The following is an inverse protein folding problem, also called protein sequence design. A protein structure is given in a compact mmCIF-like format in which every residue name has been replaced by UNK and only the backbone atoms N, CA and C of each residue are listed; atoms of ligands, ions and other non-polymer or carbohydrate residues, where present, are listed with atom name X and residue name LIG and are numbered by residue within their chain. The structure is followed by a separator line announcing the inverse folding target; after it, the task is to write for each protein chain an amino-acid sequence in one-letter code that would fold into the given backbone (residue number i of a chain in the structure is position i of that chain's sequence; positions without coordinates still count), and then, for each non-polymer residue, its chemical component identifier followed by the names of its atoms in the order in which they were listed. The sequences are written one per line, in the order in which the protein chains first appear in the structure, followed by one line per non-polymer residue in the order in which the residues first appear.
data_IF_083470876312
#
_entry.id   IF_083470876312
#
_cell.length_a   1.000
_cell.length_b   1.000
_cell.length_c   1.000
_cell.angle_alpha   90.00
_cell.angle_beta   90.00
_cell.angle_gamma   90.00
#
_symmetry.space_group_name_H-M   'P 1'
#
loop_
_entity.id
_entity.type
_entity.pdbx_description
1 polymer ?
#
# COMPACT_ATOMS: atom_id res chain seq x y z
N UNK A 1 35.86 -49.62 -1.00
CA UNK A 1 35.24 -49.55 -0.67
C UNK A 1 34.87 -48.64 -0.87
N UNK A 2 35.21 -48.46 -0.62
CA UNK A 2 34.56 -47.26 0.12
C UNK A 2 34.38 -46.89 -0.30
N UNK A 3 34.41 -47.02 -0.95
CA UNK A 3 33.54 -46.24 -1.37
C UNK A 3 33.12 -45.26 -0.63
N UNK A 4 32.65 -45.73 -0.45
CA UNK A 4 31.69 -45.35 0.08
C UNK A 4 31.89 -43.81 -0.24
N UNK A 5 32.68 -43.80 0.23
CA UNK A 5 33.14 -42.48 0.77
C UNK A 5 32.98 -41.49 0.08
N UNK A 6 32.91 -41.56 -1.33
CA UNK A 6 32.48 -40.73 -1.92
C UNK A 6 31.72 -40.39 -2.44
N UNK A 7 30.33 -40.92 -1.33
CA UNK A 7 29.24 -40.55 -1.85
C UNK A 7 28.90 -39.08 -1.15
N UNK A 8 28.53 -39.37 0.54
CA UNK A 8 28.31 -38.46 0.94
C UNK A 8 28.69 -37.25 0.59
N UNK A 9 29.82 -36.55 0.13
CA UNK A 9 30.31 -35.72 -0.11
C UNK A 9 29.38 -35.08 -0.98
N UNK A 10 28.47 -35.52 -1.81
CA UNK A 10 27.96 -35.20 -2.96
C UNK A 10 27.07 -33.92 -1.97
N UNK A 11 26.57 -34.52 -1.54
CA UNK A 11 25.44 -34.17 -0.50
C UNK A 11 25.61 -32.75 -0.14
N UNK A 12 26.83 -32.42 0.15
CA UNK A 12 26.85 -31.11 0.85
C UNK A 12 26.78 -30.39 -0.45
N UNK A 13 27.20 -30.34 -1.14
CA UNK A 13 27.34 -29.50 -2.39
C UNK A 13 26.00 -28.95 -2.50
N UNK A 14 24.82 -29.68 -2.61
CA UNK A 14 23.70 -29.27 -2.92
C UNK A 14 23.42 -28.39 -1.96
N UNK A 15 23.80 -28.41 -0.72
CA UNK A 15 22.73 -27.54 0.35
C UNK A 15 23.79 -26.63 -0.28
N UNK A 16 24.40 -26.04 -0.59
CA UNK A 16 25.15 -24.87 -0.36
C UNK A 16 24.83 -24.10 -1.28
N UNK A 17 24.18 -24.68 -2.43
CA UNK A 17 23.13 -23.99 -3.53
C UNK A 17 22.36 -23.47 -3.43
N UNK A 18 21.74 -23.98 -2.36
CA UNK A 18 20.00 -23.15 -2.13
C UNK A 18 20.69 -22.29 -1.19
N UNK A 19 21.82 -21.53 -0.77
CA UNK A 19 21.57 -20.67 -0.14
C UNK A 19 22.02 -19.11 -0.97
N UNK A 20 22.10 -19.75 -2.35
CA UNK A 20 22.21 -18.50 -2.84
C UNK A 20 21.19 -18.09 -3.68
N UNK A 21 20.46 -18.38 -4.46
CA UNK A 21 19.18 -18.35 -4.96
C UNK A 21 18.60 -17.05 -3.80
N UNK A 22 18.27 -17.36 -2.75
CA UNK A 22 17.56 -16.38 -1.95
C UNK A 22 17.84 -15.27 -2.02
N UNK A 23 18.71 -15.10 -2.55
CA UNK A 23 19.66 -13.66 -2.49
C UNK A 23 19.14 -13.08 -4.03
N UNK A 24 18.56 -13.74 -4.38
CA UNK A 24 18.34 -12.94 -5.45
C UNK A 24 17.27 -12.22 -5.28
N UNK A 25 16.82 -13.10 -4.81
CA UNK A 25 15.58 -12.12 -4.30
C UNK A 25 15.41 -10.62 -4.63
N UNK A 26 16.19 -10.41 -3.71
CA UNK A 26 16.27 -9.35 -3.02
C UNK A 26 16.39 -8.50 -4.21
N UNK A 27 17.12 -8.32 -5.15
CA UNK A 27 16.77 -7.01 -5.76
C UNK A 27 15.80 -6.60 -6.16
N UNK A 28 15.38 -6.99 -5.98
CA UNK A 28 14.34 -6.34 -6.16
C UNK A 28 14.55 -5.51 -7.17
N UNK A 29 13.25 -5.03 -7.17
CA UNK A 29 12.77 -3.99 -7.66
C UNK A 29 12.05 -3.26 -7.19
N UNK A 30 12.56 -1.80 -6.74
CA UNK A 30 11.71 -1.26 -5.90
C UNK A 30 10.48 -0.85 -6.95
N UNK A 31 9.64 -0.99 -6.54
CA UNK A 31 7.90 -1.05 -7.31
C UNK A 31 7.31 -0.20 -6.45
N UNK A 32 7.79 0.83 -5.78
CA UNK A 32 7.03 1.62 -5.08
C UNK A 32 6.36 2.90 -5.80
N UNK A 33 5.55 3.12 -5.69
CA UNK A 33 5.16 4.89 -6.48
C UNK A 33 4.40 5.53 -5.17
N UNK A 34 3.94 7.09 -5.74
CA UNK A 34 4.20 8.10 -4.69
C UNK A 34 2.63 7.68 -4.69
N UNK A 35 2.34 8.29 -3.51
CA UNK A 35 0.78 8.52 -2.61
C UNK A 35 0.75 9.33 -1.62
N UNK A 36 0.01 10.16 -1.89
CA UNK A 36 -0.47 11.11 -1.04
C UNK A 36 -1.98 11.32 -0.89
N UNK A 37 -2.33 11.39 0.29
CA UNK A 37 -3.72 11.04 1.01
C UNK A 37 -4.41 12.62 1.22
N UNK A 38 -4.85 13.24 0.96
CA UNK A 38 -5.92 14.60 1.04
C UNK A 38 -6.91 14.38 1.56
N UNK A 39 -7.76 14.92 2.36
CA UNK A 39 -6.84 16.25 3.29
C UNK A 39 -5.40 15.11 4.35
N UNK A 40 -4.75 16.27 4.14
CA UNK A 40 -3.65 15.87 5.23
C UNK A 40 -3.96 15.47 6.61
N UNK A 41 -4.78 16.13 7.16
CA UNK A 41 -5.57 15.94 8.24
C UNK A 41 -6.84 16.14 8.11
N UNK A 42 -7.28 14.47 8.55
CA UNK A 42 -8.54 14.84 8.82
C UNK A 42 -9.41 14.70 10.16
N UNK A 43 -10.34 15.15 10.04
CA UNK A 43 -11.52 15.70 10.77
C UNK A 43 -12.62 14.79 11.27
N UNK A 44 -12.76 14.08 11.82
CA UNK A 44 -13.65 13.11 12.05
C UNK A 44 -15.37 13.68 12.35
N UNK A 45 -14.84 15.08 12.20
CA UNK A 45 -16.56 15.67 12.94
C UNK A 45 -16.48 16.26 11.88
N UNK A 46 -16.13 16.00 10.42
CA UNK A 46 -16.60 16.93 9.18
C UNK A 46 -17.68 15.91 8.71
N UNK A 47 -18.20 17.06 8.03
CA UNK A 47 -19.66 16.22 7.32
C UNK A 47 -19.59 15.60 5.92
N UNK A 48 -19.80 14.21 5.34
CA UNK A 48 -19.53 13.77 4.12
C UNK A 48 -18.52 14.52 3.56
N UNK A 49 -18.08 14.15 2.11
CA UNK A 49 -16.87 14.48 1.83
C UNK A 49 -16.16 12.97 1.46
N UNK A 50 -14.93 13.31 1.00
CA UNK A 50 -14.18 11.69 0.98
C UNK A 50 -12.54 11.87 1.34
N UNK A 51 -12.05 10.78 1.10
CA UNK A 51 -10.63 10.71 1.43
C UNK A 51 -9.77 9.95 0.05
N UNK A 52 -8.85 11.04 -0.36
CA UNK A 52 -8.77 10.52 -1.95
C UNK A 52 -7.17 10.32 -1.96
N UNK A 53 -6.51 9.08 -2.49
CA UNK A 53 -4.84 9.47 -2.18
C UNK A 53 -4.61 9.28 -3.83
N UNK A 54 -3.80 10.34 -4.03
CA UNK A 54 -3.26 10.44 -5.32
C UNK A 54 -1.78 10.09 -5.70
N UNK A 55 -1.54 9.85 -6.76
CA UNK A 55 -0.46 8.64 -7.16
C UNK A 55 0.56 9.06 -8.09
N UNK A 56 1.32 8.81 -8.84
CA UNK A 56 1.96 9.54 -9.90
C UNK A 56 1.92 7.77 -10.63
N UNK A 57 1.01 7.22 -10.66
CA UNK A 57 1.06 6.06 -11.38
C UNK A 57 -0.37 6.38 -12.68
N UNK A 58 0.20 5.71 -13.31
CA UNK A 58 -0.92 5.85 -14.45
C UNK A 58 -2.65 5.31 -14.86
N UNK A 59 -3.07 5.50 -14.74
CA UNK A 59 -4.01 5.02 -14.33
C UNK A 59 -4.38 3.86 -15.73
N UNK A 60 -4.10 3.71 -16.72
CA UNK A 60 -4.53 3.34 -17.57
C UNK A 60 -3.76 1.76 -17.53
N UNK A 61 -2.70 2.14 -16.56
CA UNK A 61 -1.89 1.04 -16.69
C UNK A 61 -2.23 -0.03 -15.57
N UNK A 62 -3.63 0.69 -14.77
CA UNK A 62 -3.88 -0.53 -13.24
C UNK A 62 -4.84 -1.50 -13.32
N UNK A 63 -4.53 -2.53 -13.00
CA UNK A 63 -5.57 -3.35 -13.29
C UNK A 63 -6.31 -3.25 -11.73
N UNK A 64 -5.96 -3.46 -10.83
CA UNK A 64 -6.42 -3.31 -9.77
C UNK A 64 -5.34 -2.91 -8.39
N UNK A 65 -6.75 -2.34 -7.19
CA UNK A 65 -6.12 -1.42 -6.55
C UNK A 65 -6.71 -1.91 -5.02
N UNK A 66 -5.96 -1.77 -3.83
CA UNK A 66 -6.51 -2.36 -2.68
C UNK A 66 -5.70 -1.30 -1.79
N UNK A 67 -6.65 -1.05 -0.78
CA UNK A 67 -6.46 0.19 -0.07
C UNK A 67 -6.23 -0.27 1.44
N UNK A 68 -5.52 -0.43 2.28
CA UNK A 68 -5.54 -0.67 3.89
C UNK A 68 -5.43 0.92 4.68
N UNK A 69 -6.25 1.16 5.66
CA UNK A 69 -6.23 2.07 6.64
C UNK A 69 -5.55 0.98 7.57
N UNK A 70 -4.72 1.60 8.49
CA UNK A 70 -4.00 1.00 9.58
C UNK A 70 -3.91 -0.16 10.07
N UNK A 71 -3.51 -0.86 8.68
CA UNK A 71 -3.67 -2.84 8.64
C UNK A 71 -5.08 -3.18 8.34
N UNK A 72 -6.06 -2.48 8.01
CA UNK A 72 -7.40 -2.84 8.24
C UNK A 72 -8.12 -2.56 6.63
N UNK A 73 -8.13 -3.63 5.76
CA UNK A 73 -8.76 -3.20 4.37
C UNK A 73 -9.83 -2.30 4.13
N UNK A 74 -9.66 -1.73 3.48
CA UNK A 74 -11.16 -0.85 2.58
C UNK A 74 -11.93 -1.50 1.82
N UNK A 75 -12.71 -1.63 2.14
CA UNK A 75 -13.73 -2.71 1.29
C UNK A 75 -14.65 -1.67 -0.06
N UNK A 76 -14.42 -0.38 0.38
CA UNK A 76 -15.05 0.37 -0.35
C UNK A 76 -14.67 1.47 -1.03
N UNK A 77 -13.70 1.21 -2.28
CA UNK A 77 -12.80 2.18 -3.13
C UNK A 77 -13.68 2.77 -4.60
N UNK A 78 -12.99 3.65 -4.87
CA UNK A 78 -13.61 3.89 -6.23
C UNK A 78 -11.79 4.48 -6.76
N UNK A 79 -11.81 4.15 -7.98
CA UNK A 79 -10.77 4.03 -8.65
C UNK A 79 -11.08 5.20 -9.88
N UNK A 80 -9.99 6.42 -10.25
CA UNK A 80 -10.31 7.31 -11.27
C UNK A 80 -9.16 7.23 -11.86
N UNK A 81 -8.62 8.16 -12.86
CA UNK A 81 -7.51 8.92 -13.43
C UNK A 81 -7.77 10.69 -13.38
N UNK A 82 -7.17 11.25 -12.86
CA UNK A 82 -7.09 12.41 -12.47
C UNK A 82 -7.18 13.26 -14.15
N UNK A 83 -6.27 14.43 -13.96
CA UNK A 83 -6.41 15.41 -15.05
C UNK A 83 -5.22 14.58 -15.69
N UNK A 84 -4.28 14.43 -15.24
CA UNK A 84 -3.07 13.43 -15.94
C UNK A 84 -2.78 12.73 -16.14
N UNK A 85 -4.38 11.61 -15.89
CA UNK A 85 -4.52 10.67 -16.48
C UNK A 85 -3.36 9.39 -15.30
N UNK A 86 -3.61 9.64 -14.22
CA UNK A 86 -2.74 9.26 -13.20
C UNK A 86 -3.97 8.39 -12.12
N UNK A 87 -3.48 7.65 -11.41
CA UNK A 87 -4.55 6.91 -10.70
C UNK A 87 -4.78 7.59 -9.44
N UNK A 88 -6.11 7.70 -9.07
CA UNK A 88 -6.85 8.57 -7.82
C UNK A 88 -7.45 7.25 -6.88
N UNK A 89 -7.29 7.22 -5.68
CA UNK A 89 -8.13 6.27 -5.02
C UNK A 89 -8.81 6.64 -4.12
N UNK A 90 -10.34 6.81 -3.99
CA UNK A 90 -10.90 7.64 -3.42
C UNK A 90 -12.10 6.45 -2.18
N UNK A 91 -12.09 6.99 -0.80
CA UNK A 91 -13.39 6.34 -0.40
C UNK A 91 -14.09 7.12 0.50
N UNK A 92 -15.24 7.04 0.78
CA UNK A 92 -15.87 8.30 1.64
C UNK A 92 -15.23 8.46 3.37
N UNK A 93 -15.99 9.68 3.55
CA UNK A 93 -15.35 9.92 4.88
C UNK A 93 -16.38 9.14 6.01
N UNK A 94 -17.77 8.45 5.54
CA UNK A 94 -18.50 7.82 6.77
C UNK A 94 -17.80 6.31 6.65
N UNK A 95 -16.95 5.58 5.62
CA UNK A 95 -16.08 4.66 6.14
C UNK A 95 -15.03 4.65 6.73
N UNK A 96 -14.19 6.40 6.68
CA UNK A 96 -13.11 6.38 7.36
C UNK A 96 -13.60 6.99 8.84
N UNK A 97 -15.15 7.13 9.45
CA UNK A 97 -15.14 7.55 10.03
C UNK A 97 -15.35 6.24 11.23
N UNK A 98 -15.69 5.12 10.72
CA UNK A 98 -16.21 4.04 11.25
C UNK A 98 -14.63 3.02 11.66
N UNK A 99 -13.51 3.47 10.55
CA UNK A 99 -12.46 3.19 10.73
C UNK A 99 -11.50 3.55 11.73
N UNK A 100 -11.16 4.87 12.15
CA UNK A 100 -10.37 5.40 12.62
C UNK A 100 -10.47 6.60 13.99
N UNK A 101 -9.30 6.52 14.58
CA UNK A 101 -9.75 7.51 15.74
C UNK A 101 -8.76 8.38 15.94
N UNK A 102 -8.93 9.38 16.48
CA UNK A 102 -8.01 10.30 16.45
C UNK A 102 -6.19 10.14 16.75
N UNK A 103 -5.20 10.36 16.16
CA UNK A 103 -3.77 10.04 16.32
C UNK A 103 -3.59 10.08 14.84
N UNK A 104 -3.01 9.25 14.31
CA UNK A 104 -2.31 8.83 13.13
C UNK A 104 -2.99 7.69 12.23
N UNK A 105 -3.01 7.93 11.05
CA UNK A 105 -3.58 6.50 10.66
C UNK A 105 -2.64 6.74 9.17
N UNK A 106 -2.44 5.47 9.06
CA UNK A 106 -1.38 5.16 7.68
C UNK A 106 -2.20 4.81 6.36
N UNK A 107 -2.29 5.42 5.43
CA UNK A 107 -2.92 4.55 4.50
C UNK A 107 -1.56 3.74 3.35
N UNK A 108 -2.07 2.36 3.07
CA UNK A 108 -1.03 2.07 2.11
C UNK A 108 -1.73 1.07 1.01
N UNK A 109 -1.34 1.79 -0.07
CA UNK A 109 -2.23 1.54 -1.05
C UNK A 109 -1.23 0.38 -2.13
N UNK A 110 -1.93 -0.59 -2.84
CA UNK A 110 -0.71 -1.58 -3.60
C UNK A 110 -1.85 -1.77 -4.70
N UNK A 111 -0.88 -1.63 -5.67
CA UNK A 111 -2.02 -1.28 -7.33
C UNK A 111 -1.10 -2.58 -8.13
N UNK A 112 -2.42 -3.13 -8.68
CA UNK A 112 -2.11 -4.53 -9.42
C UNK A 112 -1.60 -3.74 -11.01
N UNK A 113 -0.44 -3.88 -11.58
CA UNK A 113 -0.34 -3.51 -12.93
C UNK A 113 -0.72 -4.27 -14.01
N UNK A 114 -1.40 -3.46 -15.13
CA UNK A 114 -1.29 -4.75 -16.32
C UNK A 114 -0.29 -5.48 -16.68
N UNK A 115 0.95 -5.12 -16.43
CA UNK A 115 1.86 -5.64 -16.52
C UNK A 115 2.50 -7.20 -15.87
N UNK A 116 1.36 -7.05 -14.38
CA UNK A 116 1.54 -8.00 -13.19
C UNK A 116 2.03 -7.75 -12.07
N UNK A 117 3.34 -6.88 -12.40
CA UNK A 117 3.99 -6.50 -11.00
C UNK A 117 2.83 -5.97 -10.07
N UNK A 118 3.20 -5.51 -8.83
CA UNK A 118 2.36 -4.85 -7.70
C UNK A 118 3.45 -3.85 -7.64
N UNK A 119 3.12 -2.75 -6.97
CA UNK A 119 3.16 -1.50 -6.59
C UNK A 119 2.73 -1.11 -5.39
N UNK A 120 3.49 -0.40 -4.73
CA UNK A 120 3.02 0.07 -3.20
C UNK A 120 3.46 1.20 -2.92
N UNK A 121 2.24 1.69 -2.11
CA UNK A 121 2.78 3.25 -2.05
C UNK A 121 2.13 3.80 -0.46
N UNK A 122 2.77 4.58 0.42
CA UNK A 122 2.11 4.74 1.59
C UNK A 122 1.97 6.19 2.19
N UNK A 123 1.25 6.69 2.60
CA UNK A 123 1.15 8.52 3.87
C UNK A 123 0.83 7.76 4.81
N UNK A 124 0.92 8.74 5.53
CA UNK A 124 1.03 8.78 7.14
C UNK A 124 0.19 10.38 7.61
N UNK A 125 -1.37 10.17 7.60
CA UNK A 125 -1.97 11.59 7.96
C UNK A 125 -2.05 11.86 9.83
N UNK A 126 -2.41 13.00 9.90
CA UNK A 126 -3.09 12.79 11.33
C UNK A 126 -4.83 13.37 11.32
N UNK A 127 -5.03 12.42 12.31
CA UNK A 127 -6.40 12.31 12.67
C UNK A 127 -6.88 13.26 13.66
N UNK A 128 -7.87 13.94 13.81
CA UNK A 128 -8.78 14.82 14.55
C UNK A 128 -9.77 14.72 14.79
N UNK A 129 -10.67 15.03 16.10
CA UNK A 129 -11.87 15.20 15.92
C UNK A 129 -12.48 16.06 17.20
N UNK A 130 -12.75 17.57 16.85
CA UNK A 130 -12.71 18.48 16.81
C UNK A 130 -14.43 19.24 16.41
N UNK A 131 -15.30 18.65 17.34
CA UNK A 131 -16.57 19.49 16.69
C UNK A 131 -16.35 20.62 16.91
N UNK A 132 -16.75 21.22 15.56
CA UNK A 132 -17.37 22.60 15.58
C UNK A 132 -16.73 23.72 16.43
N UNK A 133 -15.96 23.48 17.07
CA UNK A 133 -15.92 24.60 18.04
C UNK A 133 -15.47 25.74 17.03
N UNK A 134 -15.23 25.99 16.12
CA UNK A 134 -14.56 26.96 15.42
C UNK A 134 -15.35 27.49 14.81
N UNK A 135 -16.70 26.99 14.39
CA UNK A 135 -17.40 27.43 14.44
C UNK A 135 -18.43 28.57 14.95
N UNK A 136 -18.11 29.12 15.73
CA UNK A 136 -18.53 29.41 16.74
C UNK A 136 -17.84 31.16 16.68
N UNK A 137 -18.47 31.53 16.00
CA UNK A 137 -18.05 32.26 15.97
C UNK A 137 -17.89 32.69 15.19
#
# INVERSE_FOLDING_TARGET
MNRASGKWMIGLLLVLFMLVVPASGVLAEDNSIEAVVSPNVLNLESFGGSVSLHTDNAYRLVEDAALTVNGIEVLQIVTFGDDREQLVVKCSMTIMKEMLKPGEATFDLTVTGTDGLIYSGTDTIKVISQAGVNRKK
#
